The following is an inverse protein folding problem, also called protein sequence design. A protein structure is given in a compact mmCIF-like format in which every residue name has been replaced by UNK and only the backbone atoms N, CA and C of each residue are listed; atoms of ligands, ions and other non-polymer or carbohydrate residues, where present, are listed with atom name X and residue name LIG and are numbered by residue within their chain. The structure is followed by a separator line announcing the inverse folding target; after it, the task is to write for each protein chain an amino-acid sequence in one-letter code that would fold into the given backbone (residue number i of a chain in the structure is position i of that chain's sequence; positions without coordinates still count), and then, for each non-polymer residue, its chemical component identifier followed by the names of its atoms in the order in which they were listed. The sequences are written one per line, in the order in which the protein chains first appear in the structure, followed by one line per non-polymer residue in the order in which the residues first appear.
data_IF_302047879913
#
_entry.id   IF_302047879913
#
_cell.length_a   1.000
_cell.length_b   1.000
_cell.length_c   1.000
_cell.angle_alpha   90.00
_cell.angle_beta   90.00
_cell.angle_gamma   90.00
#
_symmetry.space_group_name_H-M   'P 1'
#
loop_
_entity.id
_entity.type
_entity.pdbx_description
1 polymer ?
#
# COMPACT_ATOMS: atom_id res chain seq x y z
N UNK A 1 -31.17 49.92 44.41
CA UNK A 1 -30.57 48.83 44.75
C UNK A 1 -30.37 48.21 43.49
N UNK A 2 -29.62 47.56 42.50
CA UNK A 2 -29.71 46.81 41.36
C UNK A 2 -27.75 46.57 40.95
N UNK A 3 -27.64 45.73 41.70
CA UNK A 3 -26.49 44.70 41.27
C UNK A 3 -25.06 44.58 40.00
N UNK A 4 -23.98 44.65 41.19
CA UNK A 4 -22.32 44.49 40.77
C UNK A 4 -22.53 43.72 39.10
N UNK A 5 -21.84 44.09 38.38
CA UNK A 5 -21.40 42.46 37.65
C UNK A 5 -19.78 43.22 37.22
N UNK A 6 -18.83 43.00 37.81
CA UNK A 6 -17.49 42.20 37.98
C UNK A 6 -17.51 41.67 36.59
N UNK A 7 -16.61 42.40 35.58
CA UNK A 7 -15.63 41.84 34.52
C UNK A 7 -14.75 41.04 34.82
N UNK A 8 -15.11 39.57 34.41
CA UNK A 8 -14.16 38.57 34.53
C UNK A 8 -13.91 38.34 33.19
N UNK A 9 -12.78 39.01 32.84
CA UNK A 9 -12.41 38.64 31.45
C UNK A 9 -11.72 37.04 31.62
N UNK A 10 -12.33 36.35 31.01
CA UNK A 10 -12.45 34.61 30.53
C UNK A 10 -11.56 34.87 29.40
N UNK A 11 -10.20 34.87 29.24
CA UNK A 11 -9.86 34.53 28.09
C UNK A 11 -9.82 33.18 28.00
N UNK A 12 -10.41 32.55 27.40
CA UNK A 12 -10.85 31.17 26.92
C UNK A 12 -9.74 31.17 25.76
N UNK A 13 -8.63 30.58 26.04
CA UNK A 13 -7.61 29.55 25.39
C UNK A 13 -8.38 28.91 24.01
N UNK A 14 -9.14 29.05 23.36
CA UNK A 14 -9.49 28.21 21.93
C UNK A 14 -8.07 27.93 21.33
N UNK A 15 -7.55 27.51 21.99
CA UNK A 15 -6.51 26.41 21.09
C UNK A 15 -7.35 25.76 20.15
N UNK A 16 -8.14 26.21 19.01
CA UNK A 16 -8.54 25.77 18.20
C UNK A 16 -7.14 25.28 17.41
N UNK A 17 -6.83 23.77 17.56
CA UNK A 17 -5.94 23.46 16.85
C UNK A 17 -6.14 23.59 15.46
N UNK A 18 -5.20 24.16 14.34
CA UNK A 18 -5.71 24.37 13.09
C UNK A 18 -5.47 22.79 12.38
N UNK A 19 -6.53 22.65 12.53
CA UNK A 19 -6.87 21.10 11.56
C UNK A 19 -6.29 21.74 9.97
N UNK A 20 -5.18 20.71 9.45
CA UNK A 20 -4.52 21.20 8.61
C UNK A 20 -5.69 20.45 7.20
N UNK A 21 -6.41 21.41 6.77
CA UNK A 21 -7.18 21.07 5.50
C UNK A 21 -6.69 19.58 4.43
N UNK A 22 -5.77 19.42 4.54
CA UNK A 22 -5.33 18.33 3.07
C UNK A 22 -5.39 16.99 4.00
N UNK A 23 -4.53 16.99 4.80
CA UNK A 23 -4.11 15.53 5.88
C UNK A 23 -5.05 15.55 6.56
N UNK A 24 -6.32 16.55 7.36
CA UNK A 24 -7.51 15.95 7.59
C UNK A 24 -8.52 15.87 6.67
N UNK A 25 -8.73 15.65 5.27
CA UNK A 25 -9.29 15.31 4.39
C UNK A 25 -9.37 13.92 3.89
N UNK A 26 -7.97 14.18 4.09
CA UNK A 26 -7.51 12.32 3.82
C UNK A 26 -7.91 11.51 4.76
N UNK A 27 -7.93 11.35 6.46
CA UNK A 27 -8.51 10.83 7.06
C UNK A 27 -9.69 10.74 7.07
N UNK A 28 -10.43 12.32 6.76
CA UNK A 28 -11.81 12.01 6.51
C UNK A 28 -12.50 10.73 5.41
N UNK A 29 -11.52 11.32 4.49
CA UNK A 29 -12.06 10.35 2.83
C UNK A 29 -11.54 8.82 3.54
N UNK A 30 -10.77 8.36 4.21
CA UNK A 30 -10.66 7.48 4.64
C UNK A 30 -11.64 6.29 5.23
N UNK A 31 -12.12 7.44 6.28
CA UNK A 31 -13.62 7.22 7.09
C UNK A 31 -14.95 6.82 6.14
N UNK A 32 -15.05 7.58 5.35
CA UNK A 32 -16.00 7.69 4.05
C UNK A 32 -15.66 5.91 3.04
N UNK A 33 -14.49 5.88 2.84
CA UNK A 33 -14.19 4.91 1.75
C UNK A 33 -14.70 3.62 2.97
N UNK A 34 -14.21 3.22 3.74
CA UNK A 34 -14.81 2.12 5.16
C UNK A 34 -16.06 2.05 4.88
N UNK A 35 -16.81 2.99 5.13
CA UNK A 35 -18.10 2.99 5.08
C UNK A 35 -18.82 2.50 3.80
N UNK A 36 -18.30 3.29 2.85
CA UNK A 36 -18.62 2.87 1.32
C UNK A 36 -18.54 1.25 1.06
N UNK A 37 -17.51 0.68 1.61
CA UNK A 37 -17.61 -0.71 1.73
C UNK A 37 -18.45 -1.48 2.39
N UNK A 38 -18.43 -1.17 3.79
CA UNK A 38 -19.28 -1.69 4.58
C UNK A 38 -20.80 -1.33 4.64
N UNK A 39 -21.68 -0.68 3.89
CA UNK A 39 -22.64 -0.29 3.16
C UNK A 39 -22.98 -0.96 2.31
N UNK A 40 -22.13 -1.90 1.70
CA UNK A 40 -22.24 -3.02 0.30
C UNK A 40 -22.68 -4.26 0.87
N UNK A 41 -21.83 -4.42 1.72
CA UNK A 41 -21.81 -5.76 2.82
C UNK A 41 -23.29 -6.36 3.70
N UNK A 42 -23.73 -4.87 4.00
CA UNK A 42 -25.29 -4.80 4.75
C UNK A 42 -26.12 -5.39 4.09
N UNK A 43 -26.27 -5.79 2.67
CA UNK A 43 -27.42 -6.01 2.01
C UNK A 43 -27.17 -7.33 1.02
N UNK A 44 -26.24 -8.29 1.26
CA UNK A 44 -26.19 -9.28 0.60
C UNK A 44 -26.24 -10.70 1.03
N UNK A 45 -26.60 -11.35 0.55
CA UNK A 45 -26.89 -12.94 0.68
C UNK A 45 -25.04 -13.75 0.18
N UNK A 46 -25.15 -14.86 0.98
CA UNK A 46 -23.48 -15.50 1.25
C UNK A 46 -22.98 -16.21 -0.19
N UNK A 47 -24.05 -16.08 -1.17
CA UNK A 47 -23.46 -16.88 -2.46
C UNK A 47 -22.49 -15.30 -2.96
N UNK A 48 -21.92 -15.02 -2.86
CA UNK A 48 -21.44 -13.35 -3.70
C UNK A 48 -20.27 -13.14 -2.94
N UNK A 49 -19.82 -13.53 -2.09
CA UNK A 49 -18.40 -13.07 -1.22
C UNK A 49 -17.83 -12.77 -1.46
N UNK A 50 -17.23 -13.03 -3.02
CA UNK A 50 -15.68 -12.73 -3.54
C UNK A 50 -16.42 -11.60 -4.56
N UNK A 51 -17.50 -11.32 -5.54
CA UNK A 51 -17.78 -10.02 -5.94
C UNK A 51 -18.28 -8.88 -4.75
N UNK A 52 -19.13 -9.32 -3.78
CA UNK A 52 -18.58 -8.28 -2.38
C UNK A 52 -17.56 -7.89 -2.27
N UNK A 53 -16.18 -8.78 -2.32
CA UNK A 53 -15.01 -7.85 -1.82
C UNK A 53 -14.79 -6.99 -2.41
N UNK A 54 -15.16 -7.69 -4.03
CA UNK A 54 -14.47 -6.40 -5.12
C UNK A 54 -15.26 -5.33 -5.36
N UNK A 55 -16.71 -5.27 -5.18
CA UNK A 55 -17.09 -4.12 -4.53
C UNK A 55 -16.89 -3.39 -3.68
N UNK A 56 -16.51 -4.02 -2.62
CA UNK A 56 -16.24 -3.07 -1.21
C UNK A 56 -14.44 -2.27 -1.73
N UNK A 57 -13.58 -3.37 -2.52
CA UNK A 57 -11.94 -2.65 -2.33
C UNK A 57 -12.83 -1.39 -3.93
N UNK A 58 -13.28 -1.94 -5.18
CA UNK A 58 -13.83 -0.66 -6.04
C UNK A 58 -14.42 1.09 -5.11
N UNK A 59 -15.34 0.41 -4.25
CA UNK A 59 -16.09 1.51 -3.43
C UNK A 59 -14.76 2.32 -2.65
N UNK A 60 -13.80 1.97 -2.07
CA UNK A 60 -12.84 2.40 -1.57
C UNK A 60 -11.44 2.92 -2.32
N UNK A 61 -11.48 2.45 -3.64
CA UNK A 61 -10.47 3.00 -4.56
C UNK A 61 -11.53 4.15 -5.19
N UNK A 62 -12.47 4.12 -5.92
CA UNK A 62 -13.42 5.51 -5.62
C UNK A 62 -13.37 6.43 -5.15
N UNK A 63 -12.57 6.27 -3.82
CA UNK A 63 -12.72 7.65 -2.82
C UNK A 63 -11.82 8.12 -2.59
N UNK A 64 -10.40 7.06 -2.57
CA UNK A 64 -9.11 7.48 -2.36
C UNK A 64 -7.92 7.73 -3.18
N UNK A 65 -8.52 6.98 -4.56
CA UNK A 65 -6.96 7.25 -5.64
C UNK A 65 -6.96 8.51 -5.43
N UNK A 66 -7.58 9.54 -5.42
CA UNK A 66 -7.04 10.72 -5.81
C UNK A 66 -5.75 11.14 -5.35
N UNK A 67 -5.50 10.29 -4.22
CA UNK A 67 -4.38 10.26 -2.89
C UNK A 67 -3.36 10.29 -3.37
N UNK A 68 -2.82 9.22 -4.54
CA UNK A 68 -1.86 8.45 -5.03
C UNK A 68 -0.74 9.60 -5.14
N UNK A 69 -1.43 10.67 -6.21
CA UNK A 69 -0.21 11.78 -6.13
C UNK A 69 -0.07 12.92 -5.24
N UNK A 70 -0.86 13.28 -4.54
CA UNK A 70 -1.40 14.10 -3.30
C UNK A 70 -0.47 14.52 -2.85
N UNK A 71 0.09 15.79 -2.53
CA UNK A 71 1.06 16.61 -1.47
C UNK A 71 0.50 16.23 0.01
N UNK A 72 0.61 15.59 0.96
CA UNK A 72 0.81 15.93 1.89
C UNK A 72 1.93 16.69 2.82
N UNK A 73 1.02 17.64 4.20
CA UNK A 73 2.25 18.52 4.85
C UNK A 73 2.65 17.48 5.76
N UNK A 74 1.97 16.33 6.65
CA UNK A 74 2.22 15.02 7.24
C UNK A 74 2.88 14.28 5.98
N UNK A 75 4.43 13.96 6.04
CA UNK A 75 5.06 13.08 4.76
C UNK A 75 4.60 11.95 5.29
N UNK A 76 4.22 11.13 6.44
CA UNK A 76 3.73 9.92 6.82
C UNK A 76 2.54 9.48 6.00
N UNK A 77 1.50 11.23 5.93
CA UNK A 77 0.32 10.81 4.71
C UNK A 77 0.46 10.41 3.52
N UNK A 78 2.03 10.71 2.94
CA UNK A 78 2.20 10.43 1.53
C UNK A 78 2.32 9.11 1.39
N UNK A 79 3.00 8.68 2.26
CA UNK A 79 3.59 7.45 2.30
C UNK A 79 2.21 6.25 2.51
N UNK A 80 1.50 6.20 3.78
CA UNK A 80 0.11 5.54 4.57
C UNK A 80 -0.97 5.22 2.98
N UNK A 81 -0.92 6.85 2.29
CA UNK A 81 -1.67 7.00 1.16
C UNK A 81 -1.57 5.95 -0.11
N UNK A 82 -0.27 5.89 -0.34
CA UNK A 82 -0.13 5.34 -1.74
C UNK A 82 0.17 3.58 -0.52
N UNK A 83 0.34 3.18 0.46
CA UNK A 83 -0.11 2.07 1.22
C UNK A 83 -0.93 1.21 0.96
N UNK A 84 -1.64 2.16 1.30
CA UNK A 84 -3.46 2.05 1.40
C UNK A 84 -4.11 1.56 0.22
N UNK A 85 -3.47 1.99 -1.22
CA UNK A 85 -4.28 2.35 -2.07
C UNK A 85 -3.63 1.21 -2.88
N UNK A 86 -1.94 0.73 -2.89
CA UNK A 86 -1.50 -0.25 -3.39
C UNK A 86 -1.98 -2.27 -2.45
N UNK A 87 -2.55 -1.84 -1.32
CA UNK A 87 -2.54 -3.14 -0.14
C UNK A 87 -4.79 -2.98 -1.39
N UNK A 88 -5.11 -2.57 -1.29
CA UNK A 88 -6.17 -2.56 -2.10
C UNK A 88 -6.22 -3.04 -3.51
N UNK A 89 -4.99 -2.67 -4.41
CA UNK A 89 -4.82 -3.11 -5.52
C UNK A 89 -4.43 -4.44 -5.66
N UNK A 90 -4.06 -4.93 -4.74
CA UNK A 90 -3.14 -6.18 -4.50
C UNK A 90 -4.78 -7.26 -3.88
N UNK A 91 -5.68 -6.83 -3.10
CA UNK A 91 -7.08 -7.61 -2.52
C UNK A 91 -7.38 -7.33 -3.84
N UNK A 92 -7.66 -6.92 -5.21
CA UNK A 92 -8.09 -6.84 -5.94
C UNK A 92 -7.53 -7.61 -7.29
N UNK A 93 -6.15 -8.42 -6.99
CA UNK A 93 -5.47 -8.82 -7.35
C UNK A 93 -5.31 -10.56 -7.48
N UNK A 94 -5.57 -10.52 -5.97
CA UNK A 94 -5.84 -11.74 -5.01
C UNK A 94 -6.84 -12.38 -5.29
N UNK A 95 -8.35 -11.27 -5.44
CA UNK A 95 -9.57 -11.64 -6.02
C UNK A 95 -9.89 -12.60 -7.46
N UNK A 96 -8.56 -12.56 -8.33
CA UNK A 96 -8.69 -12.93 -9.36
C UNK A 96 -8.59 -14.54 -9.30
N UNK A 97 -7.69 -14.79 -8.81
CA UNK A 97 -7.28 -16.26 -8.60
C UNK A 97 -7.93 -17.13 -7.57
N UNK A 98 -9.25 -16.60 -7.23
CA UNK A 98 -10.65 -17.26 -6.36
C UNK A 98 -11.25 -18.05 -7.72
N UNK A 99 -11.08 -19.48 -7.12
CA UNK A 99 -11.81 -20.70 -7.63
C UNK A 99 -10.13 -21.22 -8.06
N UNK A 100 -9.12 -20.85 -8.87
CA UNK A 100 -7.89 -21.62 -9.25
C UNK A 100 -7.20 -22.33 -8.23
N UNK A 101 -6.93 -22.05 -7.26
CA UNK A 101 -6.06 -22.67 -5.70
C UNK A 101 -6.76 -21.81 -4.92
N UNK A 102 -7.83 -22.61 -3.80
CA UNK A 102 -8.35 -22.40 -2.85
C UNK A 102 -6.95 -22.28 -1.79
N UNK A 103 -6.14 -23.26 -1.82
CA UNK A 103 -4.94 -23.33 -0.66
C UNK A 103 -4.19 -21.93 -0.64
N UNK A 104 -3.99 -21.61 -2.15
CA UNK A 104 -3.17 -20.42 -2.30
C UNK A 104 -4.03 -18.71 -2.48
N UNK A 105 -5.54 -18.77 -2.23
CA UNK A 105 -6.41 -17.91 -2.15
C UNK A 105 -6.56 -17.33 -0.56
N UNK A 106 -6.74 -17.84 -0.11
CA UNK A 106 -7.01 -17.67 1.45
C UNK A 106 -6.16 -17.05 2.29
N UNK A 107 -4.60 -17.57 2.07
CA UNK A 107 -3.32 -17.35 3.01
C UNK A 107 -3.17 -15.82 2.33
N UNK A 108 -3.27 -15.63 0.92
CA UNK A 108 -2.91 -13.90 0.37
C UNK A 108 -4.24 -13.27 1.07
N UNK A 109 -5.63 -14.09 1.32
CA UNK A 109 -6.50 -12.75 1.88
C UNK A 109 -6.20 -12.76 2.97
N UNK A 110 -6.55 -13.88 3.94
CA UNK A 110 -5.41 -13.12 5.22
C UNK A 110 -4.71 -12.17 5.49
N UNK A 111 -3.58 -12.46 4.88
CA UNK A 111 -2.57 -11.73 4.52
C UNK A 111 -3.10 -10.34 4.38
N UNK A 112 -3.80 -10.16 2.97
CA UNK A 112 -4.00 -8.90 2.46
C UNK A 112 -5.17 -7.91 3.65
N UNK A 113 -5.51 -8.28 4.42
CA UNK A 113 -6.73 -8.53 5.27
C UNK A 113 -5.78 -7.89 6.47
N UNK A 114 -4.59 -8.38 7.23
CA UNK A 114 -3.84 -8.26 7.95
C UNK A 114 -3.28 -7.27 7.41
N UNK A 115 -2.44 -6.71 6.57
CA UNK A 115 -2.19 -5.24 6.09
C UNK A 115 -2.45 -4.52 6.43
N UNK A 116 -3.67 -4.59 5.47
CA UNK A 116 -4.50 -3.25 5.42
C UNK A 116 -4.97 -2.86 6.71
N UNK A 117 -5.27 -3.25 7.70
CA UNK A 117 -5.35 -2.98 9.00
C UNK A 117 -4.39 -2.38 9.63
N UNK A 118 -3.20 -3.03 9.25
CA UNK A 118 -1.52 -2.76 10.07
C UNK A 118 -1.71 -0.98 9.20
N UNK A 119 -1.69 -0.54 8.08
CA UNK A 119 -1.54 0.64 7.60
C UNK A 119 -3.21 1.29 8.15
N UNK A 120 -4.10 0.83 8.40
CA UNK A 120 -5.12 1.62 9.06
C UNK A 120 -4.82 2.27 10.20
N UNK A 121 -4.32 1.21 11.01
CA UNK A 121 -3.69 1.52 12.61
C UNK A 121 -2.70 2.50 12.65
N UNK A 122 -1.41 2.93 11.68
CA UNK A 122 -0.80 3.71 11.58
C UNK A 122 -1.35 5.08 11.32
N UNK A 123 -2.61 4.96 10.32
CA UNK A 123 -3.35 6.10 10.27
C UNK A 123 -4.10 6.48 11.27
N UNK A 124 -4.57 5.91 11.92
CA UNK A 124 -5.82 6.42 13.39
C UNK A 124 -4.65 6.77 14.31
N UNK A 125 -3.68 5.88 14.49
CA UNK A 125 -2.68 6.31 15.33
C UNK A 125 -1.98 7.98 14.96
N UNK A 126 -2.09 8.92 14.23
CA UNK A 126 -1.54 9.90 13.51
C UNK A 126 -2.69 10.67 13.56
N UNK A 127 -3.84 10.32 13.42
CA UNK A 127 -5.31 11.02 13.34
C UNK A 127 -6.42 9.93 13.13
N UNK A 128 -7.34 9.86 14.37
CA UNK A 128 -8.44 9.30 14.68
C UNK A 128 -9.30 8.71 13.29
N UNK A 129 -9.41 7.68 12.80
CA UNK A 129 -10.15 7.40 11.74
C UNK A 129 -11.57 7.75 12.45
N UNK A 130 -12.66 8.63 12.37
CA UNK A 130 -14.13 8.71 12.53
C UNK A 130 -14.61 8.46 11.68
N UNK A 131 -15.52 7.20 12.25
CA UNK A 131 -16.59 6.90 11.16
C UNK A 131 -18.35 7.01 11.51
N UNK A 132 -19.51 6.76 11.14
CA UNK A 132 -20.37 7.47 11.90
C UNK A 132 -20.98 6.28 12.69
N UNK A 133 -21.98 6.03 13.84
CA UNK A 133 -21.91 5.64 15.04
C UNK A 133 -22.59 4.12 14.40
N UNK A 134 -22.96 3.87 12.93
CA UNK A 134 -23.44 2.60 12.51
C UNK A 134 -22.25 1.31 12.68
N UNK A 135 -21.36 2.44 12.36
CA UNK A 135 -19.92 1.76 11.69
C UNK A 135 -18.57 1.47 12.73
N UNK A 136 -19.20 2.07 14.01
CA UNK A 136 -17.87 1.50 14.66
C UNK A 136 -17.43 0.37 14.88
N UNK A 137 -18.46 -0.51 15.33
CA UNK A 137 -17.74 -1.82 16.25
C UNK A 137 -17.08 -2.52 14.59
N UNK A 138 -17.49 -2.07 13.42
CA UNK A 138 -16.69 -2.13 12.14
C UNK A 138 -15.19 -1.88 12.05
N UNK A 139 -15.22 -0.63 12.42
CA UNK A 139 -13.87 -0.18 12.63
C UNK A 139 -13.35 -0.56 13.58
N UNK A 140 -13.72 -1.11 14.78
CA UNK A 140 -12.96 -1.48 15.58
C UNK A 140 -12.09 -3.13 14.80
N UNK A 141 -13.54 -3.78 14.82
CA UNK A 141 -12.89 -5.03 14.35
C UNK A 141 -11.86 -5.11 13.18
N UNK A 142 -12.08 -4.11 12.23
CA UNK A 142 -10.62 -4.18 11.01
C UNK A 142 -9.45 -3.84 11.82
N UNK A 143 -9.50 -2.52 12.25
CA UNK A 143 -8.37 -2.10 13.61
C UNK A 143 -7.92 -3.09 14.21
N UNK A 144 -8.61 -3.93 15.25
CA UNK A 144 -7.94 -5.53 15.78
C UNK A 144 -7.98 -6.85 14.81
N UNK A 145 -8.03 -6.63 14.10
CA UNK A 145 -7.60 -7.72 12.79
C UNK A 145 -6.38 -8.36 13.09
N UNK A 146 -6.35 -9.27 13.81
CA UNK A 146 -5.29 -10.31 13.65
C UNK A 146 -5.49 -11.66 12.94
N UNK A 147 -4.45 -12.26 12.42
CA UNK A 147 -3.81 -13.59 12.09
C UNK A 147 -4.48 -14.20 13.32
N UNK A 148 -5.57 -15.04 13.03
CA UNK A 148 -5.41 -16.08 14.21
C UNK A 148 -4.34 -17.08 14.22
N UNK A 149 -3.41 -16.71 15.24
CA UNK A 149 -2.30 -18.10 15.26
C UNK A 149 -2.82 -19.73 15.52
N UNK A 150 -4.28 -19.94 15.16
CA UNK A 150 -4.84 -20.87 15.61
C UNK A 150 -5.17 -21.73 14.25
N UNK A 151 -5.32 -20.86 13.16
CA UNK A 151 -4.96 -21.90 12.00
C UNK A 151 -3.34 -21.57 11.62
N UNK A 152 -3.24 -22.90 11.10
CA UNK A 152 -1.73 -22.85 11.05
C UNK A 152 -1.01 -22.45 9.54
N UNK A 153 -1.21 -20.96 9.63
CA UNK A 153 -0.78 -20.53 8.68
C UNK A 153 0.58 -19.63 9.00
N UNK A 154 1.81 -20.06 9.60
CA UNK A 154 3.10 -19.38 10.18
C UNK A 154 3.14 -18.44 9.48
N UNK A 155 3.22 -17.11 10.32
CA UNK A 155 4.20 -15.98 10.41
C UNK A 155 5.58 -16.64 10.02
N UNK A 156 5.97 -17.14 9.04
CA UNK A 156 6.57 -17.23 7.76
C UNK A 156 7.10 -15.82 7.36
N UNK A 157 8.01 -15.12 7.10
CA UNK A 157 8.15 -14.02 6.34
C UNK A 157 7.68 -13.94 4.91
N UNK A 158 7.00 -12.85 4.70
CA UNK A 158 6.12 -12.57 3.07
C UNK A 158 6.82 -13.37 2.72
N UNK A 159 6.45 -14.90 1.92
CA UNK A 159 7.48 -16.08 0.99
C UNK A 159 7.56 -15.04 0.03
N UNK A 160 6.02 -14.18 -0.64
CA UNK A 160 5.76 -13.65 -2.17
C UNK A 160 7.07 -12.65 -2.30
N UNK A 161 7.51 -11.87 -1.32
CA UNK A 161 8.37 -10.71 -1.43
C UNK A 161 9.59 -10.80 -0.44
N UNK A 162 10.05 -12.26 0.01
CA UNK A 162 11.22 -12.62 0.71
C UNK A 162 12.41 -11.19 0.60
N UNK A 163 13.13 -11.69 -0.60
CA UNK A 163 14.11 -11.05 -0.96
C UNK A 163 13.57 -9.55 -1.08
N UNK A 164 12.82 -8.94 -1.67
CA UNK A 164 12.53 -7.18 -1.85
C UNK A 164 12.55 -7.17 -0.43
N UNK A 165 11.90 -7.32 0.51
CA UNK A 165 11.55 -7.22 2.33
C UNK A 165 13.12 -7.27 2.75
N UNK A 166 13.63 -8.16 2.79
CA UNK A 166 15.08 -8.03 3.03
C UNK A 166 15.94 -7.37 2.54
N UNK A 167 16.16 -6.63 1.10
CA UNK A 167 16.48 -5.30 0.86
C UNK A 167 16.15 -4.04 1.38
N UNK A 168 15.13 -4.32 1.42
CA UNK A 168 14.57 -2.77 2.63
C UNK A 168 14.53 -2.93 3.67
N UNK A 169 14.88 -4.22 4.38
CA UNK A 169 15.38 -4.25 5.66
C UNK A 169 16.33 -3.60 5.86
N UNK A 170 17.53 -4.29 4.94
CA UNK A 170 18.90 -3.72 5.19
C UNK A 170 19.58 -2.62 4.35
N UNK A 171 18.81 -1.78 3.76
CA UNK A 171 19.10 -0.76 2.46
C UNK A 171 18.25 0.30 3.01
N UNK A 172 19.20 1.67 2.59
CA UNK A 172 18.52 2.94 2.19
C UNK A 172 17.79 2.77 1.34
N UNK A 173 16.43 3.02 0.40
CA UNK A 173 15.75 2.87 -0.92
C UNK A 173 15.92 4.32 -1.04
N UNK A 174 15.81 4.39 -2.56
CA UNK A 174 16.23 5.35 -3.25
C UNK A 174 14.02 5.44 -3.93
N UNK A 175 14.03 7.37 -4.34
CA UNK A 175 13.05 7.91 -4.45
C UNK A 175 12.97 8.19 -5.96
N UNK A 176 14.23 8.04 -6.77
CA UNK A 176 14.52 8.58 -7.96
C UNK A 176 13.32 8.07 -9.29
N UNK A 177 12.60 8.65 -9.90
CA UNK A 177 12.02 8.03 -11.29
C UNK A 177 12.84 7.35 -12.20
N UNK A 178 12.89 6.65 -12.60
CA UNK A 178 13.52 5.66 -13.16
C UNK A 178 13.48 6.27 -15.38
N UNK A 179 14.97 7.07 -15.01
CA UNK A 179 14.56 7.59 -16.67
C UNK A 179 14.24 6.52 -17.99
N UNK A 180 14.08 6.81 -18.86
CA UNK A 180 13.91 6.02 -20.15
C UNK A 180 15.33 6.21 -20.56
N UNK A 181 16.00 6.86 -20.02
CA UNK A 181 17.75 6.93 -20.24
C UNK A 181 18.37 6.02 -19.61
N UNK A 182 18.13 5.99 -17.96
CA UNK A 182 18.64 5.09 -17.03
C UNK A 182 18.35 3.76 -17.08
N UNK A 183 17.25 3.44 -17.97
CA UNK A 183 16.72 2.30 -18.34
C UNK A 183 18.06 1.63 -19.30
N UNK A 184 17.78 2.19 -20.38
CA UNK A 184 18.99 1.67 -21.93
C UNK A 184 20.06 1.65 -20.97
N UNK A 185 20.49 2.69 -19.96
CA UNK A 185 22.23 2.48 -19.79
C UNK A 185 22.27 0.95 -18.73
N UNK A 186 20.95 0.44 -18.22
CA UNK A 186 20.96 -0.82 -17.97
C UNK A 186 21.86 -2.06 -18.37
N UNK A 187 23.28 -2.71 -17.47
CA UNK A 187 23.75 -3.95 -18.43
C UNK A 187 23.46 -5.07 -17.55
N UNK A 188 22.78 -6.12 -18.39
CA UNK A 188 22.78 -6.98 -17.68
C UNK A 188 24.52 -8.05 -16.95
N UNK A 189 24.30 -8.74 -15.96
CA UNK A 189 25.51 -8.74 -15.06
C UNK A 189 25.97 -7.80 -14.34
N UNK A 190 25.62 -6.52 -14.56
CA UNK A 190 25.87 -5.78 -13.66
C UNK A 190 25.01 -5.24 -12.79
N UNK A 191 24.20 -4.69 -13.31
CA UNK A 191 22.85 -4.40 -12.59
C UNK A 191 22.36 -5.18 -11.49
N UNK A 192 22.42 -4.77 -9.68
CA UNK A 192 21.64 -5.39 -8.88
C UNK A 192 20.46 -5.20 -8.39
N UNK A 193 19.42 -6.08 -8.23
CA UNK A 193 18.43 -5.91 -7.79
C UNK A 193 17.96 -4.65 -6.33
N UNK A 194 19.25 -5.00 -5.50
CA UNK A 194 19.58 -4.25 -4.25
C UNK A 194 20.14 -2.78 -5.20
N UNK A 195 20.66 -2.67 -6.07
CA UNK A 195 20.94 -1.27 -6.63
C UNK A 195 20.05 -0.56 -7.22
N UNK A 196 19.42 -1.21 -7.44
CA UNK A 196 18.10 -1.11 -8.35
C UNK A 196 16.88 -0.12 -7.13
N UNK A 197 16.78 -1.10 -6.20
CA UNK A 197 16.00 -0.82 -4.75
C UNK A 197 16.54 0.64 -4.47
N UNK A 198 17.85 0.55 -3.70
CA UNK A 198 18.36 1.40 -3.52
C UNK A 198 18.73 3.06 -4.09
N UNK A 199 18.33 3.07 -5.37
CA UNK A 199 18.14 4.01 -6.45
C UNK A 199 17.18 4.93 -6.89
N UNK A 200 16.32 4.19 -7.11
CA UNK A 200 14.39 4.28 -7.89
C UNK A 200 13.52 4.02 -6.79
N UNK A 201 13.63 3.48 -5.83
CA UNK A 201 12.71 2.72 -4.72
C UNK A 201 12.56 1.37 -4.77
N UNK A 202 11.28 0.55 -4.47
CA UNK A 202 10.93 -0.99 -4.43
C UNK A 202 10.01 -0.62 -5.93
N UNK A 203 9.66 -1.89 -6.92
CA UNK A 203 9.36 -1.91 -7.98
C UNK A 203 8.00 -1.61 -7.83
N UNK A 204 7.14 -1.26 -8.71
CA UNK A 204 5.38 -1.13 -8.90
C UNK A 204 4.86 -2.85 -8.97
N UNK A 205 5.61 -3.73 -9.47
CA UNK A 205 5.32 -5.17 -9.63
C UNK A 205 6.40 -5.98 -9.53
N UNK A 206 6.26 -7.33 -8.90
CA UNK A 206 7.03 -8.07 -8.28
C UNK A 206 6.30 -9.49 -8.56
N UNK A 207 7.17 -10.69 -9.53
CA UNK A 207 7.07 -11.97 -10.04
C UNK A 207 7.84 -12.25 -9.38
N UNK A 208 7.13 -13.89 -8.64
CA UNK A 208 8.29 -14.08 -7.80
C UNK A 208 9.05 -13.44 -6.55
N UNK A 209 10.45 -13.80 -6.09
CA UNK A 209 10.80 -12.72 -4.75
C UNK A 209 10.77 -13.79 -3.68
N UNK A 210 10.21 -15.34 -3.53
CA UNK A 210 9.96 -16.25 -2.45
C UNK A 210 11.50 -16.50 -2.49
N UNK A 211 12.02 -16.90 -0.83
CA UNK A 211 12.57 -17.72 -0.36
C UNK A 211 13.72 -18.82 -1.09
N UNK A 212 14.73 -18.78 -1.69
CA UNK A 212 14.83 -20.02 -2.42
C UNK A 212 14.63 -19.99 -3.62
N UNK A 213 14.03 -18.66 -4.50
CA UNK A 213 14.03 -18.11 -5.86
C UNK A 213 15.22 -18.22 -6.63
N UNK A 214 15.52 -18.56 -7.82
CA UNK A 214 16.70 -18.26 -8.53
C UNK A 214 16.57 -17.14 -9.43
N UNK A 215 15.21 -16.74 -9.61
CA UNK A 215 14.54 -16.12 -10.75
C UNK A 215 13.54 -14.69 -10.40
N UNK A 216 13.48 -13.15 -10.14
CA UNK A 216 12.69 -12.30 -9.64
C UNK A 216 12.29 -11.62 -10.84
N UNK A 217 11.20 -11.04 -10.99
CA UNK A 217 11.03 -9.90 -12.49
C UNK A 217 10.15 -8.72 -11.69
N UNK A 218 10.84 -7.95 -12.03
CA UNK A 218 10.43 -6.18 -11.09
C UNK A 218 10.16 -5.69 -12.82
N UNK A 219 8.96 -4.94 -12.01
CA UNK A 219 8.77 -3.55 -13.25
C UNK A 219 8.92 -2.17 -12.56
N UNK A 220 9.20 -1.35 -12.79
CA UNK A 220 9.51 0.07 -12.81
C UNK A 220 8.50 0.56 -13.69
N UNK A 221 8.22 2.18 -13.14
CA UNK A 221 7.34 2.56 -14.40
C UNK A 221 9.03 3.80 -15.01
N UNK A 222 8.57 4.27 -16.01
CA UNK A 222 9.66 5.29 -16.92
C UNK A 222 8.89 6.50 -16.38
N UNK A 223 10.07 7.67 -16.68
CA UNK A 223 9.29 9.17 -17.01
C UNK A 223 8.77 9.76 -17.94
N UNK A 224 8.87 8.44 -18.99
CA UNK A 224 8.38 7.89 -20.67
C UNK A 224 7.31 7.77 -20.80
N UNK A 225 5.83 8.41 -21.45
CA UNK A 225 4.89 7.81 -21.00
C UNK A 225 4.34 6.51 -21.90
N UNK A 226 3.88 5.44 -21.80
CA UNK A 226 4.06 4.32 -22.21
C UNK A 226 4.63 3.11 -22.09
N UNK A 227 6.07 3.36 -21.41
CA UNK A 227 7.17 2.52 -20.91
C UNK A 227 7.48 2.45 -19.76
N UNK A 228 7.21 1.06 -19.09
CA UNK A 228 7.63 0.28 -18.15
C UNK A 228 8.74 -0.45 -18.42
N UNK A 229 9.52 -0.12 -17.21
CA UNK A 229 10.88 -0.92 -17.66
C UNK A 229 10.85 -2.43 -16.68
N UNK A 230 10.78 -3.19 -17.52
CA UNK A 230 10.50 -5.13 -16.81
C UNK A 230 11.77 -5.83 -16.81
N UNK A 231 12.62 -5.96 -15.48
CA UNK A 231 13.47 -6.15 -15.31
C UNK A 231 13.72 -7.73 -14.74
N UNK A 232 14.20 -8.69 -15.07
CA UNK A 232 14.37 -10.02 -14.40
C UNK A 232 15.66 -9.96 -14.28
N UNK A 233 15.81 -10.46 -12.61
CA UNK A 233 17.39 -10.86 -11.44
C UNK A 233 17.19 -12.18 -11.04
N UNK A 234 18.88 -12.64 -11.48
CA UNK A 234 19.00 -13.90 -11.36
C UNK A 234 19.86 -13.91 -10.00
N UNK A 235 19.33 -15.19 -9.05
CA UNK A 235 20.31 -15.28 -7.71
C UNK A 235 21.69 -15.96 -8.62
N UNK A 236 22.79 -14.78 -8.32
CA UNK A 236 23.78 -14.74 -8.66
C UNK A 236 24.72 -14.33 -7.78
N UNK A 237 25.08 -15.34 -6.43
CA UNK A 237 25.89 -14.26 -5.48
C UNK A 237 27.53 -14.33 -5.52
N UNK A 238 27.24 -12.71 -5.98
CA UNK A 238 28.37 -12.17 -6.58
C UNK A 238 29.22 -11.37 -5.16
N UNK A 239 30.19 -10.72 -5.63
CA UNK A 239 30.58 -10.06 -4.84
C UNK A 239 29.82 -8.64 -5.15
N UNK A 240 28.83 -7.80 -5.77
CA UNK A 240 28.00 -6.91 -6.07
C UNK A 240 27.02 -7.11 -5.52
N UNK A 241 26.31 -8.39 -4.74
CA UNK A 241 24.93 -8.03 -4.69
C UNK A 241 24.79 -9.79 -4.75
N UNK A 242 23.27 -10.25 -4.47
CA UNK A 242 22.78 -11.58 -4.53
C UNK A 242 21.70 -11.93 -5.82
N UNK A 243 21.31 -10.57 -6.02
CA UNK A 243 20.73 -10.64 -7.30
C UNK A 243 21.09 -9.70 -8.75
N UNK A 244 21.35 -10.41 -9.90
CA UNK A 244 22.02 -9.80 -10.90
C UNK A 244 20.96 -9.46 -12.33
N UNK A 245 20.87 -8.44 -12.80
CA UNK A 245 19.92 -8.42 -13.73
C UNK A 245 20.34 -9.35 -15.30
N UNK A 246 19.29 -10.04 -15.05
CA UNK A 246 19.68 -11.24 -16.30
C UNK A 246 18.70 -10.84 -17.47
N UNK A 247 17.83 -9.98 -17.46
CA UNK A 247 17.49 -9.76 -19.09
C UNK A 247 16.42 -7.96 -18.46
N UNK A 248 16.05 -7.27 -19.94
CA UNK A 248 15.29 -6.33 -19.82
C UNK A 248 14.84 -6.44 -20.51
N UNK A 249 13.55 -5.87 -20.36
CA UNK A 249 12.19 -5.88 -21.80
C UNK A 249 11.60 -4.57 -21.91
N UNK A 250 10.85 -4.10 -22.25
CA UNK A 250 9.98 -3.04 -22.60
C UNK A 250 8.81 -3.46 -22.49
N UNK A 251 7.92 -2.47 -21.78
CA UNK A 251 6.32 -3.04 -22.13
C UNK A 251 5.53 -1.83 -22.48
N UNK A 252 5.34 -1.59 -23.87
CA UNK A 252 4.40 -0.36 -24.12
C UNK A 252 2.81 -1.22 -23.09
N UNK A 253 2.78 0.24 -22.33
CA UNK A 253 1.62 0.59 -21.58
C UNK A 253 0.43 1.26 -22.01
N UNK A 254 -0.57 1.15 -21.95
CA UNK A 254 -1.64 1.62 -22.24
C UNK A 254 -1.72 3.15 -22.00
N UNK A 255 -0.47 4.10 -21.53
CA UNK A 255 -0.98 4.91 -20.93
C UNK A 255 -1.17 4.54 -19.08
N UNK A 256 -1.04 3.79 -18.64
CA UNK A 256 -0.98 3.37 -17.18
C UNK A 256 0.09 3.24 -16.57
N UNK A 257 0.38 4.51 -16.12
CA UNK A 257 1.77 5.12 -15.49
C UNK A 257 1.71 4.29 -14.46
N UNK A 258 2.31 3.45 -13.88
CA UNK A 258 1.94 2.52 -12.89
C UNK A 258 2.87 3.46 -11.34
N UNK A 259 2.47 3.27 -10.15
CA UNK A 259 3.25 4.61 -9.89
C UNK A 259 3.56 4.30 -8.60
N UNK A 260 5.12 5.32 -8.19
CA UNK A 260 5.81 5.16 -7.93
C UNK A 260 6.24 4.50 -6.70
N UNK A 261 7.08 3.22 -6.88
CA UNK A 261 7.26 2.95 -5.38
C UNK A 261 8.06 3.91 -4.04
N UNK A 262 7.64 4.75 -3.49
CA UNK A 262 8.46 6.03 -2.71
C UNK A 262 8.87 5.16 -1.43
N UNK A 263 9.92 5.03 -0.73
CA UNK A 263 10.61 4.53 0.49
C UNK A 263 9.45 5.26 1.90
N UNK A 264 9.28 4.31 2.64
CA UNK A 264 8.88 4.21 4.16
C UNK A 264 10.20 4.19 5.34
#
# INVERSE_FOLDING_TARGET
MKKILVAIVLVALFIVGCSNKSDDAFVQDIANALESRWKLTDNASNDKKVDQAKKGIDAELNIIDKYENKDFKNLDFSTLSKEYIRELNNGLSIIKTYGDDISVFYPKWTDHQSNRSKILNKINDISEIKVSPKYQDMLKEVLNYKIDDSDEHSSEPRKEFFIIDTIINSHEIGNQVMSYKDYQSFVEGKLTLEGIVTKYGVPSHVIGGEEGDSHIEVCYPTDETGYSADLVFENKKTGFGDWVLSKKSVVETDGIGFEKYTKQ
#
